data_IF_692246727742
#
_entry.id   IF_692246727742
#
_cell.length_a   1.000
_cell.length_b   1.000
_cell.length_c   1.000
_cell.angle_alpha   90.00
_cell.angle_beta   90.00
_cell.angle_gamma   90.00
#
_symmetry.space_group_name_H-M   'P 1'
#
loop_
_entity.id
_entity.type
_entity.pdbx_description
1 polymer ?
#
# COMPACT_ATOMS: atom_id res chain seq x y z
N UNK A 1 6.06 -3.22 -18.87
CA UNK A 1 7.18 -2.25 -18.92
C UNK A 1 7.89 -2.34 -18.80
N UNK A 2 8.53 -1.14 -19.79
CA UNK A 2 10.30 -1.72 -19.27
C UNK A 2 10.54 -1.16 -18.68
N UNK A 3 11.18 -1.54 -17.63
CA UNK A 3 11.67 -0.99 -16.23
C UNK A 3 13.04 -1.11 -16.44
N UNK A 4 14.27 0.44 -16.69
CA UNK A 4 14.98 0.45 -16.32
C UNK A 4 16.19 -0.61 -15.24
N UNK A 5 16.91 -1.09 -15.57
CA UNK A 5 17.19 -1.21 -13.95
C UNK A 5 17.53 -0.96 -12.78
N UNK A 6 18.14 0.64 -13.46
CA UNK A 6 18.50 1.34 -12.13
C UNK A 6 16.95 2.21 -11.75
N UNK A 7 15.90 1.88 -11.94
CA UNK A 7 14.70 1.90 -11.50
C UNK A 7 14.30 0.98 -11.12
N UNK A 8 14.71 -0.19 -11.04
CA UNK A 8 14.28 -1.12 -10.50
C UNK A 8 14.84 -1.87 -9.41
N UNK A 9 13.85 -1.93 -8.43
CA UNK A 9 14.72 -2.38 -6.94
C UNK A 9 13.90 -3.78 -6.53
N UNK A 10 15.13 -4.43 -6.67
CA UNK A 10 14.89 -6.00 -5.85
C UNK A 10 14.82 -5.95 -4.72
N UNK A 11 15.30 -5.33 -3.30
CA UNK A 11 15.65 -5.80 -2.29
C UNK A 11 14.37 -5.59 -1.93
N UNK A 12 13.85 -6.70 -0.71
CA UNK A 12 12.53 -7.19 -0.67
C UNK A 12 12.38 -5.85 0.34
N UNK A 13 13.39 -5.97 1.22
CA UNK A 13 13.26 -5.10 2.44
C UNK A 13 12.81 -3.67 2.21
N UNK A 14 13.04 -3.27 0.98
CA UNK A 14 12.90 -1.97 0.81
C UNK A 14 11.44 -2.02 -0.36
N UNK A 15 11.22 -3.03 -0.83
CA UNK A 15 9.49 -3.52 -1.33
C UNK A 15 8.49 -3.45 -0.22
N UNK A 16 8.74 -4.11 0.76
CA UNK A 16 8.11 -4.21 2.07
C UNK A 16 7.90 -2.85 2.88
N UNK A 17 9.24 -2.03 2.90
CA UNK A 17 8.78 -0.41 3.61
C UNK A 17 8.14 -0.06 2.30
N UNK A 18 8.05 0.07 1.37
CA UNK A 18 7.12 0.78 0.56
C UNK A 18 5.56 0.47 0.99
N UNK A 19 5.05 -1.15 1.44
CA UNK A 19 4.08 -1.39 1.37
C UNK A 19 3.50 -0.69 2.28
N UNK A 20 4.39 -0.83 3.38
CA UNK A 20 4.07 -0.59 5.07
C UNK A 20 3.83 0.74 5.47
N UNK A 21 4.66 1.52 4.62
CA UNK A 21 4.45 3.18 4.17
C UNK A 21 2.96 3.59 3.81
N UNK A 22 2.62 2.85 2.98
CA UNK A 22 1.42 3.16 1.79
C UNK A 22 0.91 2.17 1.80
N UNK A 23 -0.12 1.41 2.68
CA UNK A 23 -0.34 -0.14 2.38
C UNK A 23 -2.02 0.30 1.82
N UNK A 24 -2.60 1.35 1.66
CA UNK A 24 -3.87 1.51 1.09
C UNK A 24 -3.29 0.59 -0.86
N UNK A 25 -3.62 -0.38 -1.07
CA UNK A 25 -3.30 -1.00 -1.99
C UNK A 25 -4.25 -1.34 -3.02
N UNK A 26 -3.95 -0.84 -4.09
CA UNK A 26 -5.41 -1.61 -5.18
C UNK A 26 -4.82 -3.16 -5.82
N UNK A 27 -6.09 -4.02 -5.14
CA UNK A 27 -6.03 -4.97 -5.79
C UNK A 27 -6.85 -5.05 -7.08
N UNK A 28 -5.81 -5.88 -8.03
CA UNK A 28 -6.36 -6.81 -10.08
C UNK A 28 -6.64 -7.81 -9.25
N UNK A 29 -7.46 -8.12 -10.19
CA UNK A 29 -8.03 -9.43 -10.92
C UNK A 29 -8.99 -9.46 -12.30
N UNK A 30 -8.76 -11.16 -13.25
CA UNK A 30 -9.58 -10.55 -13.88
C UNK A 30 -10.19 -12.34 -13.86
N UNK A 31 -11.33 -12.17 -14.33
CA UNK A 31 -11.76 -13.44 -15.35
C UNK A 31 -12.26 -13.03 -16.40
N UNK A 32 -11.42 -14.39 -17.52
CA UNK A 32 -11.90 -14.50 -18.84
C UNK A 32 -13.12 -14.60 -18.90
N UNK A 33 -14.46 -13.88 -19.03
CA UNK A 33 -15.51 -13.80 -19.09
C UNK A 33 -15.69 -15.08 -19.92
N UNK A 34 -16.07 -16.39 -18.90
CA UNK A 34 -16.56 -17.82 -19.83
C UNK A 34 -18.23 -17.56 -19.63
N UNK A 35 -18.78 -16.51 -20.71
CA UNK A 35 -19.71 -16.22 -21.14
C UNK A 35 -20.11 -16.74 -22.86
N UNK A 36 -19.56 -17.82 -22.76
CA UNK A 36 -19.79 -18.47 -24.13
C UNK A 36 -21.24 -19.48 -24.03
N UNK A 37 -21.94 -19.88 -25.31
CA UNK A 37 -23.06 -20.46 -24.95
C UNK A 37 -23.32 -22.18 -24.25
N UNK A 38 -21.61 -22.65 -24.16
CA UNK A 38 -21.72 -23.94 -22.83
C UNK A 38 -21.94 -23.34 -22.18
N UNK A 39 -21.65 -22.39 -21.42
CA UNK A 39 -22.05 -21.93 -20.05
C UNK A 39 -23.18 -21.45 -19.82
N UNK A 40 -24.08 -20.98 -20.37
CA UNK A 40 -25.56 -20.83 -20.83
C UNK A 40 -26.16 -22.10 -20.42
N UNK A 41 -25.87 -22.99 -21.29
CA UNK A 41 -26.46 -24.43 -21.44
C UNK A 41 -25.98 -25.21 -19.94
N UNK A 42 -25.35 -25.30 -19.50
CA UNK A 42 -24.45 -25.65 -18.28
C UNK A 42 -25.44 -24.79 -16.53
N UNK A 43 -25.59 -24.07 -16.82
CA UNK A 43 -25.86 -23.06 -15.88
C UNK A 43 -27.24 -22.47 -15.78
N UNK A 44 -27.99 -22.68 -17.12
CA UNK A 44 -29.34 -21.84 -16.67
C UNK A 44 -29.38 -20.42 -17.06
N UNK A 45 -28.31 -19.75 -16.56
CA UNK A 45 -28.26 -18.04 -16.27
C UNK A 45 -28.51 -17.52 -17.59
N UNK A 46 -29.37 -16.55 -18.53
CA UNK A 46 -28.81 -15.93 -19.63
C UNK A 46 -27.72 -14.88 -19.61
N UNK A 47 -26.78 -14.86 -20.59
CA UNK A 47 -25.91 -13.84 -20.59
C UNK A 47 -26.50 -12.45 -20.35
N UNK A 48 -26.42 -12.31 -18.66
CA UNK A 48 -26.11 -10.54 -18.29
C UNK A 48 -25.32 -10.10 -18.86
N UNK A 49 -25.89 -8.85 -19.28
CA UNK A 49 -25.30 -7.60 -19.42
C UNK A 49 -23.95 -7.27 -18.57
N UNK A 50 -23.17 -7.71 -19.22
CA UNK A 50 -21.34 -7.91 -18.87
C UNK A 50 -21.74 -6.42 -18.07
N UNK A 51 -21.43 -6.61 -16.57
CA UNK A 51 -20.92 -5.36 -15.99
C UNK A 51 -19.56 -4.94 -16.01
N UNK A 52 -19.25 -3.76 -16.14
CA UNK A 52 -17.65 -3.40 -16.45
C UNK A 52 -17.19 -4.44 -15.79
N UNK A 53 -17.33 -4.24 -14.56
CA UNK A 53 -16.26 -5.04 -13.74
C UNK A 53 -16.56 -6.67 -13.62
N UNK A 54 -17.29 -7.38 -14.64
CA UNK A 54 -17.66 -8.48 -14.32
C UNK A 54 -16.06 -9.22 -15.13
N UNK A 55 -15.27 -8.37 -16.21
CA UNK A 55 -14.36 -9.27 -16.85
C UNK A 55 -12.70 -8.63 -15.94
N UNK A 56 -12.83 -7.74 -15.22
CA UNK A 56 -11.73 -7.17 -14.54
C UNK A 56 -12.02 -6.07 -13.49
N UNK A 57 -11.86 -6.42 -12.05
CA UNK A 57 -12.58 -6.10 -11.29
C UNK A 57 -10.81 -5.36 -10.47
N UNK A 58 -11.23 -3.88 -9.88
CA UNK A 58 -10.19 -3.37 -8.85
C UNK A 58 -10.54 -2.73 -7.84
N UNK A 59 -10.14 -3.06 -6.55
CA UNK A 59 -10.56 -2.64 -5.19
C UNK A 59 -9.48 -2.31 -4.62
N UNK A 60 -9.75 -0.97 -3.84
CA UNK A 60 -8.30 -0.32 -2.80
C UNK A 60 -9.09 -0.65 -1.51
N UNK A 61 -8.11 -1.62 -1.02
CA UNK A 61 -8.23 -1.97 0.24
C UNK A 61 -6.62 -1.77 1.25
N UNK A 62 -6.78 -1.39 2.64
CA UNK A 62 -5.93 -1.40 3.52
C UNK A 62 -4.71 -3.08 3.49
N UNK A 63 -3.84 -3.14 3.34
CA UNK A 63 -2.82 -4.43 3.30
C UNK A 63 -1.76 -4.41 4.71
N UNK A 64 -2.51 -5.56 4.98
CA UNK A 64 -1.22 -5.68 5.82
C UNK A 64 0.01 -7.27 5.42
N UNK A 65 1.46 -6.60 5.80
CA UNK A 65 2.59 -7.43 4.86
C UNK A 65 2.55 -8.61 6.17
N UNK A 66 2.27 -10.01 5.76
CA UNK A 66 3.17 -10.46 6.56
C UNK A 66 4.20 -11.51 6.14
N UNK A 67 5.37 -11.89 6.73
CA UNK A 67 6.71 -12.52 6.79
C UNK A 67 6.50 -14.13 6.65
N UNK A 68 7.18 -14.45 5.37
CA UNK A 68 7.39 -15.89 5.65
C UNK A 68 9.06 -16.30 5.85
N UNK A 69 8.26 -16.57 7.31
CA UNK A 69 9.51 -16.65 8.26
C UNK A 69 10.44 -18.39 8.29
N UNK A 70 8.88 -19.07 7.96
CA UNK A 70 9.44 -20.87 8.05
C UNK A 70 10.44 -20.70 6.58
N UNK A 71 9.86 -20.48 5.34
CA UNK A 71 10.66 -21.24 4.49
C UNK A 71 11.56 -19.79 3.23
N UNK A 72 11.46 -18.70 4.11
CA UNK A 72 12.13 -17.54 3.24
C UNK A 72 11.54 -17.22 2.24
N UNK A 73 10.35 -17.81 2.07
CA UNK A 73 9.46 -17.36 0.71
C UNK A 73 9.32 -15.43 0.93
N UNK A 74 8.51 -14.87 -0.50
CA UNK A 74 8.34 -13.62 0.20
C UNK A 74 7.18 -12.67 0.48
N UNK A 75 7.12 -13.59 1.46
CA UNK A 75 5.52 -13.25 2.48
C UNK A 75 4.18 -13.27 1.93
N UNK A 76 3.48 -13.01 2.43
CA UNK A 76 2.14 -12.57 1.97
C UNK A 76 1.07 -11.43 2.37
N UNK A 77 0.35 -10.99 1.74
CA UNK A 77 -0.46 -10.00 2.01
C UNK A 77 -2.10 -10.17 2.56
N UNK A 78 -2.11 -9.92 4.25
CA UNK A 78 -3.63 -9.69 4.75
C UNK A 78 -3.95 -8.73 4.35
N UNK A 79 -5.93 -8.54 4.16
CA UNK A 79 -6.94 -7.50 4.21
C UNK A 79 -8.16 -8.10 4.25
N UNK A 80 -9.43 -7.32 4.48
CA UNK A 80 -10.61 -8.45 4.31
C UNK A 80 -11.22 -7.13 3.29
N UNK A 81 -12.37 -7.57 3.47
CA UNK A 81 -13.13 -7.07 2.48
C UNK A 81 -14.77 -6.78 2.36
N UNK A 82 -16.12 -5.96 2.22
CA UNK A 82 -16.88 -6.42 2.68
C UNK A 82 -17.43 -7.69 1.68
N UNK A 83 -18.36 -8.62 2.71
CA UNK A 83 -18.95 -9.90 1.89
C UNK A 83 -19.62 -9.98 0.81
N UNK A 84 -20.52 -8.68 0.02
CA UNK A 84 -21.29 -8.77 -0.88
C UNK A 84 -20.74 -8.07 -1.79
N UNK A 85 -19.18 -7.57 -1.49
CA UNK A 85 -18.41 -7.39 -2.82
C UNK A 85 -17.73 -8.11 -3.39
N UNK A 86 -18.50 -7.96 -4.98
CA UNK A 86 -17.98 -9.20 -6.36
C UNK A 86 -16.95 -9.86 -6.21
N UNK A 87 -15.53 -8.97 -5.91
CA UNK A 87 -14.23 -9.29 -6.01
C UNK A 87 -14.27 -10.78 -5.52
N UNK A 88 -14.76 -10.88 -3.64
CA UNK A 88 -14.30 -12.19 -3.44
C UNK A 88 -14.79 -13.14 -4.18
N UNK A 89 -15.45 -13.10 -4.95
CA UNK A 89 -15.94 -14.12 -5.88
C UNK A 89 -15.23 -14.45 -6.76
N UNK A 90 -14.86 -13.24 -8.37
CA UNK A 90 -14.16 -13.05 -8.91
C UNK A 90 -12.77 -14.19 -8.13
N UNK A 91 -12.67 -13.84 -6.86
CA UNK A 91 -10.81 -14.74 -6.51
C UNK A 91 -11.24 -15.86 -6.19
N UNK A 92 -12.02 -16.01 -6.32
CA UNK A 92 -12.73 -17.78 -5.41
C UNK A 92 -12.92 -18.75 -7.05
N UNK A 93 -13.51 -18.02 -8.29
CA UNK A 93 -13.17 -18.11 -9.42
C UNK A 93 -12.11 -18.49 -10.54
N UNK A 94 -11.16 -17.15 -9.69
CA UNK A 94 -9.20 -16.94 -10.50
C UNK A 94 -8.66 -16.20 -9.25
N UNK A 95 -7.79 -17.09 -8.73
CA UNK A 95 -6.90 -16.39 -7.46
C UNK A 95 -5.63 -15.80 -7.78
N UNK A 96 -5.80 -15.68 -9.27
CA UNK A 96 -4.60 -14.65 -9.59
C UNK A 96 -4.71 -13.65 -9.51
N UNK A 97 -4.13 -12.67 -9.02
CA UNK A 97 -4.30 -11.29 -8.51
C UNK A 97 -3.04 -10.13 -8.60
N UNK A 98 -2.69 -9.65 -8.68
CA UNK A 98 -2.03 -8.03 -8.54
C UNK A 98 -2.08 -7.01 -7.50
N UNK A 99 -1.80 -7.14 -6.53
CA UNK A 99 -1.85 -5.50 -5.47
C UNK A 99 -0.77 -4.44 -6.14
N UNK A 100 -1.37 -3.34 -6.49
CA UNK A 100 -0.38 -2.35 -6.42
C UNK A 100 -0.35 -1.19 -5.52
N UNK A 101 0.42 -1.16 -4.90
CA UNK A 101 1.09 0.22 -3.75
C UNK A 101 1.84 0.95 -4.48
N UNK A 102 1.78 2.41 -4.24
CA UNK A 102 2.02 3.62 -4.95
C UNK A 102 2.52 4.93 -3.93
N UNK A 103 3.88 5.49 -3.73
CA UNK A 103 4.06 6.08 -2.81
C UNK A 103 3.33 7.73 -3.38
N UNK A 104 3.77 8.94 -2.50
CA UNK A 104 3.55 9.93 -3.13
C UNK A 104 4.56 10.16 -4.66
N UNK A 105 3.92 11.20 -5.20
CA UNK A 105 4.11 11.18 -6.75
C UNK A 105 4.62 12.70 -7.03
N UNK A 106 5.25 12.98 -8.33
CA UNK A 106 4.93 14.65 -8.50
C UNK A 106 5.38 14.74 -9.97
N UNK A 107 4.83 15.65 -10.89
CA UNK A 107 5.50 16.21 -12.07
C UNK A 107 7.12 16.61 -11.42
N UNK A 108 8.12 16.42 -12.43
CA UNK A 108 9.50 17.08 -12.17
C UNK A 108 9.42 18.32 -13.39
N UNK A 109 9.60 19.62 -13.38
CA UNK A 109 9.43 20.47 -13.99
C UNK A 109 11.33 20.83 -14.61
N UNK A 110 11.44 20.81 -15.66
CA UNK A 110 12.65 20.90 -16.19
C UNK A 110 13.39 22.15 -15.58
N UNK A 111 12.94 23.57 -15.48
CA UNK A 111 13.10 24.63 -14.81
C UNK A 111 13.79 24.40 -13.33
N UNK A 112 13.41 22.79 -12.92
CA UNK A 112 14.30 23.40 -11.17
C UNK A 112 15.39 22.76 -11.65
N UNK A 113 15.49 21.95 -13.06
CA UNK A 113 17.19 21.52 -13.16
C UNK A 113 18.35 22.81 -13.42
N UNK A 114 19.05 23.23 -12.50
CA UNK A 114 19.80 24.34 -12.59
C UNK A 114 21.00 24.47 -14.14
N UNK A 115 21.11 22.89 -14.26
CA UNK A 115 22.18 23.25 -15.75
C UNK A 115 20.90 23.30 -16.94
N UNK A 116 19.86 22.99 -16.81
CA UNK A 116 19.31 23.15 -17.79
C UNK A 116 19.77 24.33 -18.76
N UNK A 117 20.26 25.79 -17.78
CA UNK A 117 20.33 27.10 -18.84
C UNK A 117 21.68 26.43 -19.30
N UNK A 118 22.52 25.61 -19.02
CA UNK A 118 23.81 25.68 -19.88
C UNK A 118 23.57 24.74 -21.16
N UNK A 119 22.83 23.81 -20.81
CA UNK A 119 22.33 22.08 -21.53
C UNK A 119 21.60 22.20 -22.80
N UNK A 120 20.33 22.92 -22.07
CA UNK A 120 19.33 22.89 -22.83
C UNK A 120 18.23 21.39 -22.98
N UNK A 121 18.92 20.76 -22.58
CA UNK A 121 18.68 18.89 -22.76
C UNK A 121 18.24 18.46 -21.57
N UNK A 122 16.75 18.79 -21.00
CA UNK A 122 15.64 18.55 -19.80
C UNK A 122 14.59 18.21 -20.60
N UNK A 123 14.28 17.50 -20.61
CA UNK A 123 12.63 17.31 -20.70
C UNK A 123 11.87 16.99 -19.16
N UNK A 124 10.48 17.13 -19.34
CA UNK A 124 9.67 17.05 -17.61
C UNK A 124 9.66 15.20 -17.70
N UNK A 125 9.19 15.66 -16.81
CA UNK A 125 9.41 13.38 -16.00
C UNK A 125 8.19 13.62 -14.50
N UNK A 126 8.18 12.13 -14.32
CA UNK A 126 7.61 12.10 -12.85
C UNK A 126 8.17 11.04 -12.28
N UNK A 127 8.89 11.97 -11.11
CA UNK A 127 9.57 10.84 -9.92
C UNK A 127 8.26 10.28 -8.60
N UNK A 128 8.34 9.19 -8.78
CA UNK A 128 7.10 7.94 -8.10
C UNK A 128 8.07 6.87 -7.38
N UNK A 129 7.78 6.23 -6.43
CA UNK A 129 7.84 4.20 -6.43
C UNK A 129 6.22 4.07 -6.48
N UNK A 130 6.55 2.90 -6.70
CA UNK A 130 5.27 1.65 -6.71
C UNK A 130 5.99 0.15 -6.49
N UNK A 131 5.08 -0.20 -6.25
CA UNK A 131 5.25 -2.12 -5.76
C UNK A 131 4.28 -2.64 -6.60
N UNK A 132 4.47 -3.74 -7.25
CA UNK A 132 3.63 -4.98 -7.91
C UNK A 132 3.42 -6.24 -7.29
N UNK A 133 2.88 -6.47 -6.30
CA UNK A 133 3.00 -7.89 -5.19
C UNK A 133 1.80 -8.74 -6.49
N UNK A 134 2.53 -9.60 -7.01
CA UNK A 134 1.83 -10.82 -7.98
C UNK A 134 1.64 -11.85 -7.19
N UNK A 135 0.55 -12.80 -7.16
CA UNK A 135 0.28 -14.07 -5.81
C UNK A 135 -1.51 -14.51 -6.72
N UNK A 136 -1.48 -15.08 -5.05
CA UNK A 136 -3.05 -16.45 -5.24
C UNK A 136 -3.64 -15.37 -4.44
N UNK A 137 -4.70 -15.35 -4.70
CA UNK A 137 -5.59 -15.16 -3.01
C UNK A 137 -6.23 -16.41 -2.49
N UNK A 138 -7.10 -16.22 -1.52
CA UNK A 138 -7.29 -17.33 -1.16
C UNK A 138 -8.30 -16.56 -0.29
N UNK A 139 -9.76 -16.69 -0.27
CA UNK A 139 -10.80 -16.27 0.30
C UNK A 139 -11.12 -16.77 1.56
N UNK A 140 -11.07 -15.90 3.17
CA UNK A 140 -11.35 -16.71 4.04
C UNK A 140 -12.91 -15.93 4.39
N UNK A 141 -13.67 -17.32 4.67
CA UNK A 141 -14.76 -17.06 5.11
C UNK A 141 -15.52 -17.58 6.33
N UNK A 142 -16.19 -17.19 7.47
CA UNK A 142 -16.52 -17.82 8.28
C UNK A 142 -15.07 -18.32 9.46
N UNK A 143 -14.34 -17.50 9.44
CA UNK A 143 -13.06 -17.43 10.30
C UNK A 143 -12.71 -16.66 11.21
N UNK A 144 -13.63 -15.78 12.19
CA UNK A 144 -13.80 -14.99 13.15
C UNK A 144 -12.60 -14.40 14.37
N UNK A 145 -11.44 -15.60 14.35
CA UNK A 145 -10.65 -15.35 15.22
C UNK A 145 -9.25 -14.88 13.39
N UNK A 146 -9.11 -15.29 12.35
CA UNK A 146 -8.48 -14.86 11.49
C UNK A 146 -9.01 -13.58 11.31
N UNK A 147 -9.96 -12.88 10.95
CA UNK A 147 -10.56 -12.09 10.47
C UNK A 147 -10.48 -10.87 12.07
N UNK A 148 -10.30 -10.82 12.82
CA UNK A 148 -9.72 -10.43 14.38
C UNK A 148 -8.35 -10.76 14.40
N UNK A 149 -7.95 -10.83 13.47
CA UNK A 149 -6.22 -11.26 13.96
C UNK A 149 -6.10 -9.81 12.45
N UNK A 150 -6.53 -10.20 11.45
CA UNK A 150 -6.28 -9.44 10.42
C UNK A 150 -6.54 -7.64 10.35
N UNK A 151 -7.81 -7.67 11.23
CA UNK A 151 -8.29 -6.09 11.85
C UNK A 151 -7.31 -5.84 12.86
N UNK A 152 -7.00 -6.71 13.86
CA UNK A 152 -5.69 -5.79 14.53
C UNK A 152 -4.36 -5.59 13.87
N UNK A 153 -4.12 -6.30 12.89
CA UNK A 153 -2.90 -6.35 12.10
C UNK A 153 -2.66 -5.03 11.94
N UNK A 154 -3.96 -4.51 10.62
CA UNK A 154 -4.11 -3.31 9.83
C UNK A 154 -4.27 -2.35 10.69
N UNK A 155 -5.16 -2.35 12.19
CA UNK A 155 -5.56 -1.18 13.11
C UNK A 155 -3.89 -1.03 13.76
N UNK A 156 -3.30 -2.00 14.29
CA UNK A 156 -2.34 -1.59 15.10
C UNK A 156 -1.03 -0.99 14.33
N UNK A 157 -1.00 -1.49 12.51
CA UNK A 157 -0.28 -0.46 11.55
C UNK A 157 -0.65 0.98 11.40
N UNK A 158 -1.67 1.42 11.57
CA UNK A 158 -2.11 2.71 10.95
C UNK A 158 -2.24 3.30 12.88
N UNK A 159 -2.49 2.62 13.56
CA UNK A 159 -2.10 3.48 14.74
C UNK A 159 -1.24 3.91 15.34
N UNK A 160 -0.07 2.66 14.77
CA UNK A 160 1.24 3.05 15.09
C UNK A 160 1.99 4.17 14.21
N UNK A 161 1.22 4.64 13.10
CA UNK A 161 1.82 5.90 12.27
C UNK A 161 1.44 7.25 12.67
N UNK A 162 0.27 7.25 13.56
CA UNK A 162 -0.23 8.58 14.40
C UNK A 162 1.29 8.71 15.49
N UNK A 163 1.00 9.93 15.49
CA UNK A 163 1.81 10.56 16.85
C UNK A 163 1.24 10.10 17.95
N UNK A 164 1.88 9.74 19.12
CA UNK A 164 1.21 9.47 19.93
C UNK A 164 0.57 10.93 20.69
N UNK A 165 -0.53 11.47 21.21
CA UNK A 165 -0.68 12.10 21.66
C UNK A 165 0.01 12.98 23.17
N UNK A 166 0.89 14.05 22.95
CA UNK A 166 2.14 14.18 23.47
C UNK A 166 0.99 14.52 25.08
N UNK A 167 1.30 14.33 26.40
CA UNK A 167 0.64 14.45 27.51
C UNK A 167 1.29 15.98 27.56
N UNK A 168 0.39 17.03 27.39
CA UNK A 168 0.49 18.00 27.75
C UNK A 168 1.89 18.18 29.02
N UNK A 169 3.05 18.95 28.69
CA UNK A 169 3.71 19.23 29.55
C UNK A 169 3.55 19.44 30.76
N UNK A 170 2.89 18.48 32.04
CA UNK A 170 2.97 19.16 33.66
C UNK A 170 3.39 20.17 34.02
N UNK A 171 3.77 21.54 33.79
CA UNK A 171 4.71 22.51 34.37
C UNK A 171 4.33 22.50 35.32
N UNK A 172 5.13 21.78 36.39
CA UNK A 172 5.40 21.91 37.82
C UNK A 172 6.42 20.37 38.11
N UNK A 173 7.37 20.67 37.99
CA UNK A 173 8.50 19.70 38.19
C UNK A 173 7.89 18.57 39.87
N UNK A 174 7.50 18.00 39.89
CA UNK A 174 7.35 16.75 40.58
C UNK A 174 7.53 14.93 40.33
N UNK A 175 8.98 14.88 40.49
CA UNK A 175 9.03 13.50 39.73
C UNK A 175 8.92 12.43 41.73
N UNK A 176 7.76 12.20 41.18
CA UNK A 176 7.07 11.17 42.35
C UNK A 176 6.22 9.90 41.55
N UNK A 177 6.86 8.91 41.96
CA UNK A 177 6.39 7.79 41.28
C UNK A 177 4.79 7.54 40.61
N UNK A 178 4.95 7.87 39.35
CA UNK A 178 3.34 7.79 38.28
C UNK A 178 3.11 6.00 38.49
N UNK A 179 1.87 5.81 39.27
CA UNK A 179 1.35 4.38 38.63
C UNK A 179 1.26 3.96 37.35
N UNK A 180 1.23 3.28 36.25
CA UNK A 180 0.70 2.79 35.26
C UNK A 180 -0.76 3.50 35.10
N UNK A 181 -0.83 4.40 35.04
CA UNK A 181 -2.54 5.30 35.41
C UNK A 181 -3.32 4.69 34.00
N UNK A 182 -4.95 4.34 34.21
CA UNK A 182 -5.47 3.81 32.53
C UNK A 182 -5.29 4.68 31.85
N UNK A 183 -4.81 6.09 32.19
CA UNK A 183 -5.31 7.51 31.49
C UNK A 183 -3.96 7.78 30.50
N UNK A 184 -2.88 7.28 30.25
CA UNK A 184 -1.75 7.10 29.72
C UNK A 184 -2.37 7.12 27.73
N UNK A 185 -2.00 7.81 27.50
CA UNK A 185 -2.20 8.06 25.68
C UNK A 185 -1.52 6.98 25.10
N UNK A 186 -2.54 6.33 25.03
CA UNK A 186 -2.15 4.70 24.48
C UNK A 186 -3.30 4.47 23.54
N UNK A 187 -2.36 3.72 22.02
CA UNK A 187 -2.89 3.93 20.60
C UNK A 187 -4.07 3.04 20.87
N UNK A 188 -5.04 3.46 19.90
CA UNK A 188 -6.54 3.12 19.89
C UNK A 188 -6.54 1.24 19.65
N UNK A 189 -6.98 0.31 20.17
CA UNK A 189 -7.15 -1.13 19.26
C UNK A 189 -8.65 -1.68 19.73
N UNK A 190 -8.44 -2.45 18.57
CA UNK A 190 -10.16 -3.13 18.48
C UNK A 190 -10.54 -3.82 19.67
N UNK A 191 -9.89 -4.19 20.37
CA UNK A 191 -10.35 -4.62 21.79
C UNK A 191 -11.03 -3.47 22.64
N UNK A 192 -10.91 -2.62 21.97
CA UNK A 192 -11.80 -1.34 22.84
C UNK A 192 -13.13 -1.13 22.42
N UNK A 193 -13.44 -1.81 21.74
CA UNK A 193 -14.98 -2.13 20.96
C UNK A 193 -15.48 -2.95 21.63
N UNK A 194 -17.02 -2.72 21.90
CA UNK A 194 -17.84 -3.51 22.02
C UNK A 194 -18.14 -5.06 21.43
N UNK A 195 -17.57 -5.97 22.37
CA UNK A 195 -17.95 -7.16 21.80
C UNK A 195 -18.83 -7.78 20.74
N UNK A 196 -20.19 -7.23 21.13
CA UNK A 196 -21.57 -7.78 20.47
C UNK A 196 -21.76 -6.95 19.27
N UNK A 197 -20.76 -5.95 19.68
CA UNK A 197 -20.95 -5.22 18.12
C UNK A 197 -19.80 -5.52 17.07
N UNK A 198 -18.49 -5.63 17.52
CA UNK A 198 -17.41 -6.04 16.92
C UNK A 198 -17.92 -7.17 15.93
N UNK A 199 -18.68 -8.21 16.84
CA UNK A 199 -18.73 -9.62 16.31
C UNK A 199 -19.80 -10.27 15.03
N UNK A 200 -20.74 -8.69 15.44
CA UNK A 200 -21.32 -8.51 14.09
C UNK A 200 -21.13 -7.80 13.04
N UNK A 201 -20.24 -6.96 13.30
CA UNK A 201 -19.53 -6.43 12.20
C UNK A 201 -18.83 -7.62 11.11
N UNK A 202 -17.65 -8.73 11.83
CA UNK A 202 -17.45 -9.50 11.20
C UNK A 202 -17.87 -10.37 10.40
N UNK A 203 -19.40 -10.41 10.81
CA UNK A 203 -19.95 -11.63 9.60
C UNK A 203 -20.36 -10.80 8.35
N UNK A 204 -20.26 -9.46 8.20
CA UNK A 204 -20.32 -8.63 7.30
C UNK A 204 -19.18 -8.39 6.18
N UNK A 205 -17.92 -9.03 6.50
CA UNK A 205 -16.88 -9.39 5.76
C UNK A 205 -16.13 -10.81 5.86
N UNK A 206 -15.43 -10.42 4.64
CA UNK A 206 -14.21 -11.79 4.34
C UNK A 206 -13.16 -11.74 4.10
N UNK A 207 -11.89 -12.17 4.85
CA UNK A 207 -10.84 -12.31 4.64
C UNK A 207 -10.21 -12.54 3.01
N UNK A 208 -9.23 -11.71 3.23
CA UNK A 208 -8.04 -12.31 1.54
C UNK A 208 -6.87 -12.42 2.22
N UNK A 209 -6.17 -13.77 2.00
CA UNK A 209 -4.84 -14.00 2.46
C UNK A 209 -4.11 -13.91 0.43
N UNK A 210 -3.06 -13.39 0.20
CA UNK A 210 -2.59 -13.50 -0.96
C UNK A 210 -0.87 -13.77 -0.90
N UNK A 211 -0.90 -15.32 -0.85
CA UNK A 211 0.22 -15.65 -1.25
C UNK A 211 1.28 -14.81 -2.33
N UNK A 212 2.37 -14.26 -2.13
CA UNK A 212 3.36 -13.64 -3.20
C UNK A 212 4.55 -14.43 -3.76
N UNK A 213 4.36 -14.21 -4.75
CA UNK A 213 4.59 -15.14 -5.66
C UNK A 213 6.15 -14.09 -6.45
N UNK A 214 5.34 -13.17 -6.72
CA UNK A 214 6.54 -12.17 -7.32
C UNK A 214 6.04 -10.84 -7.02
N UNK A 215 7.27 -9.93 -6.71
CA UNK A 215 7.04 -8.76 -6.71
C UNK A 215 8.20 -8.26 -7.70
N UNK A 216 7.47 -6.47 -8.18
CA UNK A 216 8.37 -6.07 -9.24
C UNK A 216 7.94 -4.79 -8.77
N UNK A 217 9.34 -3.64 -8.59
CA UNK A 217 9.20 -2.28 -8.32
C UNK A 217 9.63 -1.11 -9.14
N UNK A 218 9.28 -0.41 -9.14
CA UNK A 218 9.39 0.84 -9.72
C UNK A 218 9.82 2.30 -8.84
N UNK A 219 11.48 2.55 -8.61
CA UNK A 219 11.55 4.10 -7.56
C UNK A 219 12.10 4.75 -8.85
N UNK A 220 11.70 6.28 -8.96
CA UNK A 220 12.16 6.69 -9.97
C UNK A 220 12.00 8.34 -9.19
N UNK A 221 13.69 8.86 -8.43
CA UNK A 221 13.83 9.95 -7.46
C UNK A 221 15.05 10.64 -8.58
N UNK A 222 15.35 10.92 -10.22
CA UNK A 222 16.51 11.23 -10.59
C UNK A 222 17.92 10.78 -10.07
N UNK A 223 17.90 9.32 -9.84
CA UNK A 223 19.34 8.80 -9.30
C UNK A 223 20.68 8.88 -10.36
N UNK A 224 19.94 9.31 -11.70
CA UNK A 224 20.93 9.62 -12.99
C UNK A 224 21.32 10.67 -13.03
N UNK A 225 20.61 11.91 -12.08
CA UNK A 225 21.52 13.19 -12.00
C UNK A 225 22.49 13.80 -11.66
N UNK A 226 23.07 14.39 -11.97
CA UNK A 226 24.48 15.09 -11.07
C UNK A 226 23.74 15.79 -9.91
N UNK A 227 24.32 16.25 -8.49
CA UNK A 227 23.87 16.02 -7.35
C UNK A 227 23.24 17.57 -7.44
N UNK A 228 23.46 18.77 -8.02
CA UNK A 228 23.36 19.78 -8.31
C UNK A 228 21.75 19.94 -9.00
N UNK A 229 21.53 18.70 -9.88
CA UNK A 229 20.31 19.10 -10.19
C UNK A 229 19.58 18.26 -9.38
N UNK A 230 19.80 17.02 -8.50
CA UNK A 230 19.17 16.55 -7.75
C UNK A 230 18.64 18.10 -6.53
N UNK A 231 19.54 18.76 -6.01
CA UNK A 231 19.04 19.57 -4.88
C UNK A 231 18.11 21.16 -5.84
N UNK A 232 18.47 20.68 -6.87
CA UNK A 232 17.84 22.14 -7.90
C UNK A 232 16.11 21.09 -7.74
N UNK A 233 15.61 19.98 -8.09
CA UNK A 233 14.44 19.15 -7.81
C UNK A 233 13.90 19.43 -6.60
N UNK A 234 14.81 19.05 -5.20
CA UNK A 234 14.22 18.93 -4.42
C UNK A 234 13.79 20.21 -3.61
N UNK A 235 14.87 21.62 -4.19
CA UNK A 235 14.28 22.85 -3.64
C UNK A 235 12.84 22.71 -4.56
N UNK A 236 12.69 22.37 -5.94
CA UNK A 236 11.41 22.78 -6.74
C UNK A 236 10.18 22.06 -6.06
N UNK A 237 10.62 20.73 -5.22
CA UNK A 237 9.22 20.34 -4.31
C UNK A 237 8.82 21.00 -3.29
N UNK A 238 10.05 21.37 -2.75
CA UNK A 238 9.81 22.42 -1.35
C UNK A 238 8.95 24.09 -1.85
N UNK A 239 10.08 24.38 -2.72
CA UNK A 239 8.67 26.04 -3.55
C UNK A 239 7.86 26.37 -4.00
N UNK A 240 7.05 24.50 -4.56
CA UNK A 240 6.22 24.63 -5.65
C UNK A 240 5.04 23.52 -5.08
N UNK A 241 5.39 22.54 -4.43
CA UNK A 241 4.55 21.68 -4.04
C UNK A 241 3.74 21.81 -2.32
N UNK A 242 2.50 20.96 -1.93
CA UNK A 242 2.63 20.97 -0.11
C UNK A 242 3.41 20.43 0.17
N UNK A 243 3.23 20.82 1.47
CA UNK A 243 4.77 21.28 2.57
C UNK A 243 4.84 19.34 2.90
N UNK A 244 3.76 18.77 3.28
CA UNK A 244 4.11 17.33 3.84
C UNK A 244 4.07 16.78 2.34
N UNK A 245 3.77 16.88 1.29
CA UNK A 245 4.11 16.03 0.12
C UNK A 245 5.67 16.35 -0.17
N UNK A 246 6.12 17.53 -0.06
CA UNK A 246 7.37 18.27 -0.66
C UNK A 246 8.41 17.32 0.12
N UNK A 247 7.90 17.38 1.61
CA UNK A 247 9.30 16.74 2.37
C UNK A 247 9.00 15.37 2.40
N UNK A 248 8.14 14.56 1.85
CA UNK A 248 8.00 12.86 1.52
C UNK A 248 8.75 12.72 0.52
N UNK A 249 8.64 13.66 -0.53
CA UNK A 249 9.74 13.48 -1.95
C UNK A 249 10.92 13.59 -1.95
N UNK A 250 10.86 14.41 -0.95
CA UNK A 250 12.64 15.07 -0.75
C UNK A 250 13.21 13.96 0.37
N UNK A 251 12.51 13.41 0.84
CA UNK A 251 13.51 12.30 1.34
C UNK A 251 13.47 10.73 0.72
N UNK A 252 12.53 10.56 -0.03
CA UNK A 252 12.47 9.43 -0.44
C UNK A 252 13.65 9.81 -1.64
N UNK A 253 13.79 10.64 -2.20
CA UNK A 253 14.45 11.40 -3.33
C UNK A 253 15.99 11.11 -2.62
N UNK A 254 16.46 11.46 -1.12
CA UNK A 254 17.41 11.47 -0.98
C UNK A 254 17.80 10.04 -0.31
N UNK A 255 16.86 8.98 -0.40
CA UNK A 255 17.32 7.86 0.12
C UNK A 255 17.30 6.84 -0.67
N UNK A 256 16.55 7.11 -2.47
CA UNK A 256 17.26 6.63 -3.38
C UNK A 256 18.46 6.71 -4.16
N UNK A 257 18.99 8.18 -3.73
CA UNK A 257 20.11 8.84 -4.14
C UNK A 257 21.55 7.99 -4.16
N UNK A 258 22.30 7.71 -4.98
CA UNK A 258 23.28 6.16 -4.86
C UNK A 258 24.59 8.03 -4.43
N UNK A 259 24.42 8.81 -4.35
CA UNK A 259 25.82 9.56 -4.62
C UNK A 259 25.53 10.39 -3.27
N UNK A 260 26.48 11.74 -2.40
CA UNK A 260 26.00 12.59 -1.75
C UNK A 260 25.31 13.58 -1.90
N UNK A 261 24.34 14.11 -1.68
CA UNK A 261 23.70 15.81 -2.15
C UNK A 261 24.17 17.02 -0.53
#
# INVERSE_FOLDING_TARGET
MYIPSHLNVTDLDQQVKLIEQYPLGVLFNYNSGKAGLLDYFKSGKPPTESRVDSEMCATHLPFHYVPDAATGGKGKLIAHLAKTNQHAQMLEENPNCLVVFQSVDSYVSPDWYPLKKKTEKFVPTWDFACVHAYGKAKIIRNDEQWLLQTLNSITDQEEGKRPLAMVADDVDGKEDSVSRDEDSPRRWEVSQTNKDHLDRLLKNIVGIEIEINSIQSKFKFQQEMPPVNVNGVIGGYARELDPAKAEKLADLTREQYPRQL
#
